data_IF_542711765589
#
_entry.id   IF_542711765589
#
_cell.length_a   1.000
_cell.length_b   1.000
_cell.length_c   1.000
_cell.angle_alpha   90.00
_cell.angle_beta   90.00
_cell.angle_gamma   90.00
#
_symmetry.space_group_name_H-M   'P 1'
#
loop_
_entity.id
_entity.type
_entity.pdbx_description
1 polymer ?
#
# COMPACT_ATOMS: atom_id res chain seq x y z
N UNK A 1 -34.83 1.36 -11.31
CA UNK A 1 -34.98 2.54 -10.59
C UNK A 1 -33.36 2.76 -10.04
N UNK A 2 -32.69 3.44 -10.19
CA UNK A 2 -31.06 3.52 -10.12
C UNK A 2 -30.66 4.59 -8.65
N UNK A 3 -29.83 4.31 -7.52
CA UNK A 3 -29.60 5.37 -6.65
C UNK A 3 -28.92 6.25 -7.08
N UNK A 4 -29.09 7.60 -6.71
CA UNK A 4 -28.64 8.64 -6.53
C UNK A 4 -28.12 9.46 -5.40
N UNK A 5 -26.90 10.29 -5.55
CA UNK A 5 -27.03 11.11 -4.55
C UNK A 5 -27.55 12.39 -4.21
N UNK A 6 -27.95 13.04 -5.00
CA UNK A 6 -28.66 14.41 -5.10
C UNK A 6 -30.25 14.22 -4.96
N UNK A 7 -30.75 12.49 -5.01
CA UNK A 7 -32.13 12.45 -4.77
C UNK A 7 -32.33 12.28 -3.29
N UNK A 8 -33.36 12.79 -2.50
CA UNK A 8 -32.87 12.65 -1.31
C UNK A 8 -34.07 11.46 -0.62
N UNK A 9 -35.05 11.05 -1.19
CA UNK A 9 -36.14 10.28 -1.20
C UNK A 9 -36.62 8.69 -1.48
N UNK A 10 -35.23 8.06 -1.83
CA UNK A 10 -35.30 6.84 -2.61
C UNK A 10 -34.66 5.71 -0.87
N UNK A 11 -34.86 4.64 -0.89
CA UNK A 11 -34.47 3.37 -0.07
C UNK A 11 -32.99 3.32 -0.32
N UNK A 12 -32.41 3.30 -1.34
CA UNK A 12 -31.41 2.87 -2.34
C UNK A 12 -30.57 4.06 -2.41
N UNK A 13 -31.16 5.67 -2.58
CA UNK A 13 -30.83 6.62 -2.21
C UNK A 13 -29.63 6.69 -0.90
N UNK A 14 -30.91 6.46 0.35
CA UNK A 14 -29.95 5.99 1.58
C UNK A 14 -28.93 5.28 1.70
N UNK A 15 -29.39 3.53 1.04
CA UNK A 15 -27.92 3.30 1.11
C UNK A 15 -26.86 3.27 0.60
N UNK A 16 -26.54 4.14 -0.37
CA UNK A 16 -25.77 4.83 -1.24
C UNK A 16 -24.93 5.58 -0.65
N UNK A 17 -25.74 6.72 0.02
CA UNK A 17 -25.16 7.54 1.31
C UNK A 17 -24.82 7.00 1.72
N UNK A 18 -25.30 6.10 2.82
CA UNK A 18 -24.81 5.41 3.93
C UNK A 18 -24.00 4.18 3.63
N UNK A 19 -23.61 3.39 2.59
CA UNK A 19 -22.43 3.25 1.97
C UNK A 19 -20.76 4.20 1.52
N UNK A 20 -21.31 5.58 1.03
CA UNK A 20 -20.23 6.43 0.97
C UNK A 20 -19.80 6.90 1.86
N UNK A 21 -20.43 7.46 3.15
CA UNK A 21 -20.14 7.50 4.29
C UNK A 21 -19.44 6.50 5.38
N UNK A 22 -20.19 5.34 5.27
CA UNK A 22 -19.17 4.01 6.05
C UNK A 22 -17.73 3.81 5.70
N UNK A 23 -17.76 4.36 4.35
CA UNK A 23 -16.10 3.87 2.96
C UNK A 23 -14.97 5.64 3.37
N UNK A 24 -15.81 6.47 3.88
CA UNK A 24 -15.48 7.79 4.12
C UNK A 24 -14.80 8.12 2.30
N UNK A 25 -16.23 7.98 1.80
CA UNK A 25 -15.71 8.10 -0.15
C UNK A 25 -16.22 10.07 -0.12
N UNK A 26 -15.61 10.35 -0.58
CA UNK A 26 -15.95 12.22 -0.95
C UNK A 26 -16.91 12.24 -2.31
N UNK A 27 -17.27 12.99 -2.61
CA UNK A 27 -17.79 13.47 -4.15
C UNK A 27 -16.44 14.35 -4.36
N UNK A 28 -16.25 14.62 -6.13
CA UNK A 28 -15.24 15.59 -6.22
C UNK A 28 -15.82 16.81 -5.55
N UNK A 29 -15.73 17.91 -5.58
CA UNK A 29 -15.71 19.43 -5.34
C UNK A 29 -16.67 20.16 -6.16
N UNK A 30 -17.58 20.57 -6.09
CA UNK A 30 -18.00 21.49 -7.30
C UNK A 30 -18.77 20.38 -8.84
N UNK A 31 -18.44 18.95 -8.06
CA UNK A 31 -18.97 18.17 -8.90
C UNK A 31 -20.65 18.39 -9.80
N UNK A 32 -20.70 18.43 -11.26
CA UNK A 32 -22.08 18.86 -11.85
C UNK A 32 -23.13 18.84 -11.29
N UNK A 33 -24.22 19.25 -11.18
CA UNK A 33 -25.39 18.30 -10.78
C UNK A 33 -26.34 18.94 -12.33
N UNK A 34 -26.10 17.01 -12.96
CA UNK A 34 -26.69 17.37 -14.74
C UNK A 34 -26.80 15.55 -14.54
N UNK A 35 -27.97 15.42 -15.02
CA UNK A 35 -28.01 14.09 -15.84
C UNK A 35 -27.24 13.75 -16.33
N UNK A 36 -26.68 11.62 -16.22
CA UNK A 36 -25.95 11.47 -16.40
C UNK A 36 -25.99 10.24 -17.58
N UNK A 37 -27.43 9.88 -17.12
CA UNK A 37 -28.53 8.76 -17.85
C UNK A 37 -29.99 9.17 -18.57
N UNK A 38 -29.95 9.02 -19.56
CA UNK A 38 -31.44 9.21 -20.37
C UNK A 38 -31.77 8.13 -21.13
N UNK A 39 -33.51 7.60 -20.54
CA UNK A 39 -33.72 6.52 -20.96
C UNK A 39 -34.31 6.87 -22.43
N UNK A 40 -34.55 5.83 -23.34
CA UNK A 40 -34.69 5.61 -24.33
C UNK A 40 -35.75 6.60 -24.84
N UNK A 41 -36.94 6.32 -23.72
CA UNK A 41 -38.48 6.85 -23.90
C UNK A 41 -38.37 8.13 -23.70
N UNK A 42 -37.04 8.80 -23.28
CA UNK A 42 -36.85 10.44 -23.07
C UNK A 42 -38.16 10.95 -21.83
N UNK A 43 -38.18 9.96 -21.13
CA UNK A 43 -39.03 10.78 -20.05
C UNK A 43 -38.71 10.55 -18.78
N UNK A 44 -37.61 9.39 -18.87
CA UNK A 44 -36.77 9.43 -17.54
C UNK A 44 -35.58 9.69 -17.48
N UNK A 45 -34.81 10.45 -16.63
CA UNK A 45 -33.08 10.92 -16.79
C UNK A 45 -32.83 10.71 -14.96
N UNK A 46 -32.09 11.11 -15.14
CA UNK A 46 -31.61 10.98 -13.51
C UNK A 46 -29.92 10.99 -13.78
N UNK A 47 -29.24 11.33 -12.94
CA UNK A 47 -27.80 11.40 -12.61
C UNK A 47 -27.49 10.08 -11.28
N UNK A 48 -26.95 9.43 -11.93
CA UNK A 48 -26.51 8.00 -11.24
C UNK A 48 -24.89 8.24 -11.73
N UNK A 49 -24.26 8.36 -12.64
CA UNK A 49 -22.66 7.83 -12.46
C UNK A 49 -21.86 9.13 -11.82
N UNK A 50 -21.09 8.71 -10.83
CA UNK A 50 -19.66 9.49 -9.85
C UNK A 50 -18.89 9.11 -9.87
N UNK A 51 -17.96 10.46 -9.69
CA UNK A 51 -16.36 10.05 -9.64
C UNK A 51 -16.75 10.38 -7.84
N UNK A 52 -16.06 8.83 -7.39
CA UNK A 52 -15.82 9.04 -6.31
C UNK A 52 -14.21 9.20 -5.11
N UNK A 53 -13.78 9.13 -4.36
CA UNK A 53 -12.27 9.29 -3.70
C UNK A 53 -12.58 9.35 -2.58
N UNK A 54 -11.29 8.83 -1.66
CA UNK A 54 -10.91 8.46 -0.46
C UNK A 54 -10.19 10.03 0.07
N UNK A 55 -10.52 10.40 1.17
CA UNK A 55 -9.82 11.81 1.95
C UNK A 55 -8.07 11.84 2.14
N UNK A 56 -7.60 10.77 2.00
CA UNK A 56 -6.56 10.65 2.39
C UNK A 56 -5.45 11.26 0.68
N UNK A 57 -6.27 11.33 -0.11
CA UNK A 57 -5.57 11.78 -1.62
C UNK A 57 -5.63 13.69 -1.10
N UNK A 58 -5.08 14.15 -0.03
CA UNK A 58 -4.46 15.87 0.12
C UNK A 58 -3.90 16.52 -0.92
N UNK A 59 -3.46 15.76 -2.37
CA UNK A 59 -2.85 16.24 -3.01
C UNK A 59 -3.05 16.63 -4.54
N UNK A 60 -4.36 15.65 -4.55
CA UNK A 60 -4.72 15.76 -5.88
C UNK A 60 -5.74 16.71 -6.26
N UNK A 61 -5.89 17.52 -6.93
CA UNK A 61 -6.81 18.56 -7.78
C UNK A 61 -7.23 17.55 -8.90
N UNK A 62 -8.81 17.87 -8.72
CA UNK A 62 -9.92 17.00 -9.51
C UNK A 62 -10.89 17.97 -9.96
N UNK A 63 -11.19 17.65 -11.10
CA UNK A 63 -12.01 18.79 -11.89
C UNK A 63 -12.63 17.33 -13.25
N UNK A 64 -14.33 17.76 -12.24
CA UNK A 64 -15.17 16.94 -13.24
C UNK A 64 -16.22 17.42 -13.94
N UNK A 65 -15.99 17.28 -15.64
CA UNK A 65 -16.95 17.57 -16.59
C UNK A 65 -18.36 16.59 -16.99
N UNK A 66 -19.45 16.85 -16.97
CA UNK A 66 -20.22 16.28 -18.03
C UNK A 66 -20.83 16.79 -19.53
N UNK A 67 -20.28 15.94 -19.87
CA UNK A 67 -20.05 16.13 -21.66
C UNK A 67 -21.47 15.99 -22.16
N UNK A 68 -22.35 16.90 -21.72
CA UNK A 68 -23.96 16.71 -22.67
C UNK A 68 -23.78 17.16 -23.77
N UNK A 69 -24.37 15.89 -25.19
CA UNK A 69 -24.75 16.13 -26.15
C UNK A 69 -23.14 15.52 -26.98
N UNK A 70 -22.10 14.86 -26.66
CA UNK A 70 -20.89 14.18 -27.19
C UNK A 70 -21.59 13.66 -28.86
N UNK A 71 -21.42 14.37 -29.64
CA UNK A 71 -22.41 13.33 -30.71
C UNK A 71 -22.00 12.32 -31.44
N UNK A 72 -20.74 11.65 -31.07
CA UNK A 72 -20.55 10.24 -31.12
C UNK A 72 -20.76 9.22 -30.05
N UNK A 73 -21.76 9.66 -29.05
CA UNK A 73 -21.71 8.97 -28.02
C UNK A 73 -23.57 8.33 -28.51
N UNK A 74 -23.37 7.26 -28.13
CA UNK A 74 -24.43 6.51 -28.59
C UNK A 74 -24.97 5.66 -27.74
N UNK A 75 -24.83 5.86 -26.25
CA UNK A 75 -25.33 5.31 -25.12
C UNK A 75 -26.40 6.07 -24.56
N UNK A 76 -27.48 5.67 -23.90
CA UNK A 76 -28.13 6.61 -23.01
C UNK A 76 -27.61 6.82 -21.92
N UNK A 77 -26.72 6.59 -21.93
CA UNK A 77 -25.59 7.32 -20.77
C UNK A 77 -25.06 8.80 -21.23
N UNK A 78 -24.52 9.61 -20.53
CA UNK A 78 -23.74 11.00 -21.15
C UNK A 78 -22.46 10.32 -20.05
N UNK A 79 -20.66 11.03 -21.26
CA UNK A 79 -19.74 11.09 -20.41
C UNK A 79 -19.68 11.75 -19.30
N UNK A 80 -18.61 11.52 -18.57
CA UNK A 80 -18.65 11.87 -17.35
C UNK A 80 -17.07 11.98 -17.41
N UNK A 81 -16.54 13.04 -18.00
CA UNK A 81 -14.61 13.12 -17.54
C UNK A 81 -14.30 13.62 -16.37
N UNK A 82 -13.04 13.05 -15.79
CA UNK A 82 -12.81 13.57 -14.69
C UNK A 82 -10.80 13.72 -14.93
N UNK A 83 -10.40 15.23 -14.68
CA UNK A 83 -9.07 15.40 -14.85
C UNK A 83 -8.26 15.13 -13.59
N UNK A 84 -7.36 14.60 -13.09
CA UNK A 84 -6.91 14.29 -11.72
C UNK A 84 -5.40 14.87 -12.22
N UNK A 85 -4.84 16.01 -11.50
CA UNK A 85 -4.14 16.69 -11.30
C UNK A 85 -2.85 16.17 -10.02
N UNK A 86 -1.71 15.34 -9.95
CA UNK A 86 -1.11 14.81 -9.34
C UNK A 86 0.34 16.31 -9.20
N UNK A 87 0.36 16.53 -8.12
CA UNK A 87 1.84 16.92 -7.80
C UNK A 87 2.63 16.06 -7.24
N UNK A 88 3.58 15.64 -8.17
CA UNK A 88 4.80 14.52 -7.28
C UNK A 88 5.85 15.94 -6.87
N UNK A 89 5.40 16.26 -5.02
CA UNK A 89 6.45 16.31 -4.41
C UNK A 89 7.72 15.29 -4.30
N UNK A 90 8.83 15.29 -4.77
CA UNK A 90 10.01 14.94 -4.54
C UNK A 90 9.92 15.31 -3.09
N UNK A 91 9.53 14.31 -2.03
CA UNK A 91 10.51 14.18 -0.65
C UNK A 91 12.02 14.40 -0.57
N UNK A 92 12.47 14.58 -0.15
CA UNK A 92 13.95 14.48 -0.25
C UNK A 92 14.24 12.98 -0.46
N UNK A 93 14.99 12.42 -0.93
CA UNK A 93 15.46 10.99 -1.19
C UNK A 93 16.26 10.79 0.24
N UNK A 94 15.22 10.04 1.06
CA UNK A 94 15.94 9.63 1.94
C UNK A 94 17.34 9.19 1.76
N UNK A 95 18.28 9.53 2.36
CA UNK A 95 19.77 9.16 2.05
C UNK A 95 19.82 7.54 2.47
N UNK A 96 19.67 6.98 1.29
CA UNK A 96 19.58 5.27 1.08
C UNK A 96 21.06 5.48 2.17
N UNK A 97 20.77 5.20 3.20
CA UNK A 97 21.97 4.43 4.31
C UNK A 97 22.19 2.90 4.01
N UNK A 98 22.91 2.96 2.60
CA UNK A 98 23.16 2.07 2.18
C UNK A 98 24.28 1.04 3.20
N UNK A 99 23.42 -0.16 3.43
CA UNK A 99 23.82 -0.95 4.80
C UNK A 99 24.99 -1.49 4.17
N UNK A 100 25.57 -1.83 4.02
CA UNK A 100 26.94 -1.91 3.42
C UNK A 100 27.06 -3.56 4.11
N UNK A 101 26.98 -4.27 3.07
CA UNK A 101 26.95 -5.79 3.54
C UNK A 101 28.25 -6.41 4.09
N UNK A 102 28.07 -7.37 5.23
CA UNK A 102 28.76 -7.64 5.88
C UNK A 102 30.15 -8.39 4.89
N UNK A 103 31.43 -7.98 5.27
CA UNK A 103 32.50 -8.83 4.25
C UNK A 103 33.06 -10.16 4.99
N UNK A 104 31.97 -11.54 4.68
CA UNK A 104 32.23 -12.22 5.15
C UNK A 104 33.67 -13.24 5.12
N UNK A 105 34.46 -12.35 4.09
CA UNK A 105 35.87 -12.63 4.00
C UNK A 105 36.74 -12.18 4.74
N UNK A 106 36.50 -11.65 5.50
CA UNK A 106 37.23 -10.81 6.70
C UNK A 106 36.75 -11.23 8.09
N UNK A 107 35.61 -12.64 8.46
CA UNK A 107 35.54 -12.97 9.51
C UNK A 107 36.60 -13.77 9.94
N UNK A 108 36.68 -13.64 11.02
CA UNK A 108 37.78 -14.67 12.19
C UNK A 108 37.01 -15.50 12.64
N UNK A 109 37.11 -17.05 11.58
CA UNK A 109 36.26 -17.94 12.07
C UNK A 109 36.11 -18.68 13.57
N UNK A 110 36.89 -18.58 14.28
CA UNK A 110 37.42 -18.94 15.53
C UNK A 110 36.95 -18.28 16.42
N UNK A 111 36.88 -16.76 16.41
CA UNK A 111 35.92 -15.70 17.21
C UNK A 111 34.71 -16.10 16.84
N UNK A 112 33.73 -16.26 15.51
CA UNK A 112 32.81 -16.72 15.22
C UNK A 112 32.11 -18.43 15.64
N UNK A 113 33.15 -19.07 15.94
CA UNK A 113 32.24 -20.33 16.75
C UNK A 113 33.04 -20.12 18.33
N UNK A 114 33.66 -19.40 18.74
CA UNK A 114 33.28 -19.70 19.89
C UNK A 114 32.27 -18.54 20.51
N UNK A 115 32.43 -17.48 19.57
CA UNK A 115 30.47 -16.83 20.54
C UNK A 115 29.31 -17.45 20.02
N UNK A 116 29.55 -18.13 19.36
CA UNK A 116 28.18 -19.00 18.63
C UNK A 116 28.01 -20.04 19.66
N UNK A 117 29.22 -20.47 19.73
CA UNK A 117 29.11 -21.71 21.76
C UNK A 117 28.58 -21.37 22.57
N UNK A 118 29.38 -20.22 22.95
CA UNK A 118 29.16 -19.00 24.27
C UNK A 118 27.81 -19.02 24.33
N UNK A 119 27.45 -18.46 23.20
CA UNK A 119 25.92 -17.77 23.43
C UNK A 119 24.56 -19.56 23.27
N UNK A 120 25.24 -20.36 22.86
CA UNK A 120 24.34 -21.32 22.74
C UNK A 120 24.26 -21.99 24.04
N UNK A 121 25.37 -21.97 25.18
CA UNK A 121 25.66 -22.74 26.20
C UNK A 121 24.40 -21.84 27.11
N UNK A 122 24.29 -20.29 27.22
CA UNK A 122 23.50 -19.38 27.71
C UNK A 122 22.62 -19.84 27.20
N UNK A 123 21.58 -20.62 26.04
CA UNK A 123 20.69 -20.62 25.73
C UNK A 123 19.84 -21.82 26.07
N UNK A 124 19.05 -22.02 27.18
CA UNK A 124 18.17 -23.43 27.40
C UNK A 124 17.41 -23.65 26.16
N UNK A 125 17.37 -24.41 25.08
CA UNK A 125 16.59 -24.62 23.76
C UNK A 125 15.42 -25.34 24.04
N UNK A 126 15.46 -26.29 25.30
CA UNK A 126 14.02 -27.54 25.58
C UNK A 126 13.57 -26.27 26.17
N UNK A 127 13.32 -25.32 26.86
CA UNK A 127 12.46 -24.22 27.48
C UNK A 127 12.10 -23.41 26.68
N UNK A 128 11.54 -23.56 24.88
CA UNK A 128 11.33 -22.70 23.69
C UNK A 128 9.81 -23.53 23.82
N UNK A 129 8.71 -22.34 23.83
CA UNK A 129 7.27 -22.78 23.67
C UNK A 129 6.51 -23.17 22.12
N UNK A 130 7.74 -22.81 21.44
CA UNK A 130 7.51 -22.73 19.69
C UNK A 130 8.89 -22.35 18.73
N UNK A 131 8.62 -22.95 17.72
CA UNK A 131 9.51 -23.29 16.79
C UNK A 131 10.16 -21.53 16.01
N UNK A 132 9.00 -21.09 16.36
CA UNK A 132 9.45 -19.40 15.90
C UNK A 132 10.19 -18.77 16.77
N UNK A 133 9.99 -18.63 18.24
CA UNK A 133 11.48 -18.42 19.05
C UNK A 133 12.45 -19.21 19.40
N UNK A 134 12.15 -20.20 18.52
CA UNK A 134 13.71 -20.83 18.54
C UNK A 134 14.36 -20.65 17.13
N UNK A 135 13.70 -20.11 16.08
CA UNK A 135 14.45 -19.55 14.97
C UNK A 135 14.80 -17.98 15.04
N UNK A 136 13.82 -16.99 15.62
CA UNK A 136 14.53 -16.06 16.44
C UNK A 136 15.49 -15.88 17.40
N UNK A 137 15.85 -16.80 18.33
CA UNK A 137 16.55 -16.76 19.40
C UNK A 137 17.89 -16.99 18.82
N UNK A 138 18.02 -18.17 17.77
CA UNK A 138 19.11 -18.79 16.66
C UNK A 138 19.81 -17.82 15.98
N UNK A 139 18.51 -17.27 15.42
CA UNK A 139 19.14 -15.89 14.39
C UNK A 139 19.74 -14.85 15.27
N UNK A 140 19.14 -14.46 16.42
CA UNK A 140 19.77 -13.20 17.06
C UNK A 140 21.47 -14.11 17.79
N UNK A 141 21.58 -15.36 18.23
CA UNK A 141 23.19 -15.98 18.29
C UNK A 141 23.96 -15.43 17.10
N UNK A 142 23.41 -16.04 15.88
CA UNK A 142 23.80 -15.53 14.47
C UNK A 142 24.78 -14.42 14.43
N UNK A 143 23.75 -13.47 14.72
CA UNK A 143 23.94 -12.01 14.78
C UNK A 143 25.03 -11.29 15.42
N UNK A 144 24.77 -11.88 17.05
CA UNK A 144 25.82 -11.50 17.84
C UNK A 144 27.18 -12.29 17.57
N UNK A 145 27.50 -13.05 17.57
CA UNK A 145 28.58 -14.15 16.71
C UNK A 145 29.09 -13.07 15.33
N UNK A 146 28.28 -12.58 14.46
CA UNK A 146 28.71 -11.59 12.98
C UNK A 146 29.47 -10.20 13.77
N UNK A 147 28.84 -10.12 14.65
CA UNK A 147 29.08 -8.83 15.28
C UNK A 147 29.65 -8.33 16.00
N UNK A 148 30.63 -9.57 16.54
CA UNK A 148 32.09 -9.74 17.19
C UNK A 148 33.01 -10.03 16.33
N UNK A 149 33.08 -10.28 14.97
CA UNK A 149 33.98 -11.56 14.77
C UNK A 149 34.19 -10.76 13.11
N UNK A 150 33.47 -10.21 12.44
CA UNK A 150 33.16 -8.94 11.54
C UNK A 150 33.68 -7.80 11.66
N UNK A 151 34.40 -7.20 11.19
CA UNK A 151 34.67 -5.56 11.26
C UNK A 151 33.21 -5.20 10.62
N UNK A 152 33.06 -4.22 11.15
CA UNK A 152 32.10 -3.57 10.68
C UNK A 152 30.45 -4.03 10.17
N UNK A 153 30.27 -5.33 11.06
CA UNK A 153 29.22 -5.65 10.94
C UNK A 153 27.96 -4.92 11.29
N UNK A 154 27.08 -5.03 10.03
CA UNK A 154 25.41 -4.61 10.51
C UNK A 154 25.10 -5.20 10.22
N UNK A 155 23.74 -5.48 11.01
CA UNK A 155 22.43 -6.37 11.03
C UNK A 155 21.51 -5.94 9.62
N UNK A 156 21.21 -6.16 8.79
CA UNK A 156 20.51 -6.74 7.96
C UNK A 156 19.16 -6.39 8.31
N UNK A 157 18.74 -5.10 8.62
CA UNK A 157 17.01 -5.33 8.65
C UNK A 157 16.62 -5.28 7.35
N UNK A 158 15.74 -6.69 7.24
CA UNK A 158 14.67 -6.30 6.19
C UNK A 158 13.61 -5.88 5.64
N UNK A 159 13.82 -4.60 5.67
CA UNK A 159 12.97 -3.40 5.48
C UNK A 159 12.37 -4.07 4.37
N UNK A 160 10.97 -4.69 4.92
CA UNK A 160 10.09 -5.34 3.39
C UNK A 160 10.50 -5.54 2.31
N UNK A 161 11.05 -6.22 1.32
CA UNK A 161 11.79 -6.52 0.04
C UNK A 161 10.63 -5.93 -0.60
N UNK A 162 10.73 -5.14 -1.14
CA UNK A 162 10.64 -5.51 -2.87
C UNK A 162 11.31 -6.53 -3.70
N UNK A 163 11.29 -7.77 -3.45
CA UNK A 163 12.55 -8.31 -4.33
C UNK A 163 13.60 -8.83 -4.02
N UNK A 164 13.86 -10.08 -4.25
CA UNK A 164 15.38 -10.69 -4.01
C UNK A 164 15.64 -11.23 -2.23
N UNK A 165 15.30 -12.08 -1.99
CA UNK A 165 15.65 -12.68 -0.33
C UNK A 165 17.08 -12.76 -0.84
N UNK A 166 17.53 -13.24 0.59
CA UNK A 166 18.80 -12.92 1.38
C UNK A 166 19.31 -14.59 0.80
N UNK A 167 18.46 -15.73 -0.07
CA UNK A 167 19.05 -16.90 -0.01
C UNK A 167 19.21 -17.47 -1.26
N UNK A 168 19.46 -16.70 -2.17
CA UNK A 168 19.64 -17.30 -3.75
C UNK A 168 20.87 -16.58 -4.02
N UNK A 169 22.41 -17.62 -3.46
CA UNK A 169 23.57 -17.67 -4.66
C UNK A 169 24.38 -18.56 -4.01
N UNK A 170 24.21 -19.78 -4.93
CA UNK A 170 24.58 -20.97 -4.75
C UNK A 170 25.83 -21.48 -3.91
N UNK A 171 25.21 -22.27 -2.71
CA UNK A 171 26.49 -22.90 -2.19
C UNK A 171 26.72 -24.18 -3.16
N UNK A 172 27.92 -23.72 -3.77
CA UNK A 172 28.23 -25.15 -4.62
C UNK A 172 28.39 -26.27 -3.35
#
# INVERSE_FOLDING_TARGET
MNASLVRNNGARDSTFRKFKDENQLLLVENFPNKNTFYHHNGLYKSQIDYFLHKSNFGMLDYKVEILDMEPLNVSDHTIVYATIQAEVVRTKRKTTKVIKRPNWKRCDKNSYQASILKNLDEINIQNLSSSAEEIEKLTNILHMAGKDSIPNYRKQVTSKAIGNGIWNEEIS
#
